data_IF_473018679530
#
_entry.id   IF_473018679530
#
_cell.length_a   1.000
_cell.length_b   1.000
_cell.length_c   1.000
_cell.angle_alpha   90.00
_cell.angle_beta   90.00
_cell.angle_gamma   90.00
#
_symmetry.space_group_name_H-M   'P 1'
#
loop_
_entity.id
_entity.type
_entity.pdbx_description
1 polymer ?
#
# COMPACT_ATOMS: atom_id res chain seq x y z
N UNK A 1 7.04 17.99 23.84
CA UNK A 1 6.66 17.00 23.35
C UNK A 1 5.03 16.86 23.15
N UNK A 2 4.33 18.25 23.60
CA UNK A 2 2.81 18.58 23.27
C UNK A 2 2.54 18.85 21.59
N UNK A 3 3.56 19.20 21.54
CA UNK A 3 3.73 19.55 19.96
C UNK A 3 3.71 18.82 18.81
N UNK A 4 4.87 18.00 19.12
CA UNK A 4 5.35 16.65 18.50
C UNK A 4 3.47 15.47 18.49
N UNK A 5 3.34 15.84 19.47
CA UNK A 5 1.63 14.78 19.51
C UNK A 5 0.85 15.44 18.97
N UNK A 6 0.80 16.53 18.87
CA UNK A 6 -0.14 17.04 17.80
C UNK A 6 -0.27 16.98 16.48
N UNK A 7 1.41 16.96 15.73
CA UNK A 7 1.83 16.78 14.56
C UNK A 7 1.41 15.46 14.08
N UNK A 8 1.23 14.05 15.55
CA UNK A 8 1.25 12.68 15.05
C UNK A 8 -0.47 13.01 14.93
N UNK A 9 -1.48 13.78 15.61
CA UNK A 9 -2.60 13.40 15.46
C UNK A 9 -3.00 14.42 14.21
N UNK A 10 -2.63 15.42 13.58
CA UNK A 10 -2.69 15.72 12.49
C UNK A 10 -1.99 15.03 10.80
N UNK A 11 -1.32 14.36 11.33
CA UNK A 11 -0.78 13.01 10.18
C UNK A 11 -1.73 12.17 10.24
N UNK A 12 -2.45 12.01 11.38
CA UNK A 12 -3.31 10.72 11.37
C UNK A 12 -4.47 11.11 10.83
N UNK A 13 -5.26 12.47 11.11
CA UNK A 13 -6.00 12.98 10.68
C UNK A 13 -5.98 13.50 8.81
N UNK A 14 -4.90 13.99 8.40
CA UNK A 14 -4.67 14.14 7.01
C UNK A 14 -4.43 12.79 6.31
N UNK A 15 -3.94 11.94 6.60
CA UNK A 15 -3.90 10.33 6.17
C UNK A 15 -5.12 10.17 5.58
N UNK A 16 -6.36 9.80 6.95
CA UNK A 16 -8.06 9.51 6.75
C UNK A 16 -8.41 10.16 5.98
N UNK A 17 -8.13 11.29 5.51
CA UNK A 17 -8.77 12.19 4.62
C UNK A 17 -8.41 11.95 3.19
N UNK A 18 -7.08 11.43 2.88
CA UNK A 18 -6.59 11.23 2.10
C UNK A 18 -6.95 9.37 1.40
N UNK A 19 -7.25 8.64 2.36
CA UNK A 19 -7.75 6.90 2.37
C UNK A 19 -8.95 6.74 0.78
N UNK A 20 -9.63 7.39 0.88
CA UNK A 20 -10.50 7.82 -0.52
C UNK A 20 -9.94 7.83 -1.32
N UNK A 21 -9.21 8.97 -1.79
CA UNK A 21 -8.83 9.14 -2.79
C UNK A 21 -7.74 7.76 -3.23
N UNK A 22 -6.81 7.54 -2.14
CA UNK A 22 -5.72 6.55 -2.32
C UNK A 22 -6.40 5.25 -2.87
N UNK A 23 -7.69 4.38 -2.13
CA UNK A 23 -8.09 3.37 -2.46
C UNK A 23 -8.32 4.02 -4.07
N UNK A 24 -9.34 5.21 -4.51
CA UNK A 24 -9.50 5.17 -5.61
C UNK A 24 -8.98 5.23 -6.46
N UNK A 25 -7.77 6.05 -6.58
CA UNK A 25 -6.57 5.25 -7.18
C UNK A 25 -5.72 4.19 -7.72
N UNK A 26 -5.83 3.63 -6.31
CA UNK A 26 -5.16 2.23 -6.84
C UNK A 26 -6.67 1.10 -7.29
N UNK A 27 -7.71 0.90 -7.02
CA UNK A 27 -8.63 0.13 -7.75
C UNK A 27 -8.98 0.83 -9.04
N UNK A 28 -8.35 2.02 -9.57
CA UNK A 28 -8.04 2.13 -11.08
C UNK A 28 -7.19 1.62 -11.68
N UNK A 29 -6.35 1.55 -10.96
CA UNK A 29 -4.97 0.75 -11.59
C UNK A 29 -4.33 -0.25 -11.64
N UNK A 30 -5.56 -0.92 -10.88
CA UNK A 30 -5.56 -2.54 -10.88
C UNK A 30 -6.94 -2.65 -10.90
N UNK A 31 -8.04 -2.37 -11.82
CA UNK A 31 -8.98 -2.70 -12.26
C UNK A 31 -9.17 -4.08 -12.44
N UNK A 32 -9.75 -4.76 -11.72
CA UNK A 32 -9.96 -6.26 -11.40
C UNK A 32 -11.88 -6.46 -12.62
N UNK A 33 -12.63 -5.22 -12.49
CA UNK A 33 -14.11 -5.54 -12.81
C UNK A 33 -14.23 -5.94 -14.31
N UNK A 34 -13.49 -5.52 -15.33
CA UNK A 34 -13.30 -6.06 -16.54
C UNK A 34 -12.71 -7.21 -16.92
N UNK A 35 -11.84 -8.28 -16.13
CA UNK A 35 -11.82 -9.60 -16.44
C UNK A 35 -12.32 -10.14 -15.94
N UNK A 36 -13.33 -10.33 -14.36
CA UNK A 36 -14.33 -10.90 -13.91
C UNK A 36 -15.58 -10.99 -14.74
N UNK A 37 -15.65 -9.66 -15.57
CA UNK A 37 -16.85 -9.29 -16.08
C UNK A 37 -17.16 -10.61 -17.64
N UNK A 38 -15.98 -10.96 -17.81
CA UNK A 38 -15.14 -11.61 -19.32
C UNK A 38 -15.22 -13.14 -19.36
N UNK A 39 -14.69 -12.77 -17.84
CA UNK A 39 -15.01 -14.67 -17.39
C UNK A 39 -16.39 -15.23 -17.00
N UNK A 40 -17.36 -14.27 -16.50
CA UNK A 40 -18.94 -14.31 -16.34
C UNK A 40 -19.41 -14.84 -17.91
N UNK A 41 -19.11 -13.79 -18.73
CA UNK A 41 -19.27 -14.29 -20.02
C UNK A 41 -18.61 -15.60 -21.10
N UNK A 42 -17.76 -15.59 -20.75
CA UNK A 42 -17.15 -16.91 -21.15
C UNK A 42 -17.49 -18.42 -20.54
N UNK A 43 -17.47 -18.55 -19.46
CA UNK A 43 -18.76 -19.32 -18.49
C UNK A 43 -19.81 -19.43 -18.92
N UNK A 44 -20.68 -18.56 -19.38
CA UNK A 44 -21.95 -18.61 -20.13
C UNK A 44 -22.31 -19.35 -21.28
N UNK A 45 -21.22 -18.91 -22.29
CA UNK A 45 -21.12 -19.08 -23.68
C UNK A 45 -20.51 -20.71 -23.33
N UNK A 46 -19.45 -21.13 -22.63
CA UNK A 46 -18.82 -22.28 -22.92
C UNK A 46 -20.24 -23.71 -22.45
N UNK A 47 -21.32 -23.27 -21.27
CA UNK A 47 -22.38 -23.81 -20.92
C UNK A 47 -23.55 -23.98 -21.99
N UNK A 48 -23.77 -22.94 -22.63
CA UNK A 48 -24.40 -23.14 -23.81
C UNK A 48 -24.06 -24.12 -24.99
N UNK A 49 -22.41 -23.93 -24.87
CA UNK A 49 -21.99 -24.71 -26.13
C UNK A 49 -21.83 -26.34 -25.96
N UNK A 50 -21.48 -26.65 -24.61
CA UNK A 50 -22.13 -27.83 -23.65
C UNK A 50 -23.30 -28.38 -24.04
N UNK A 51 -23.91 -27.58 -23.80
CA UNK A 51 -25.37 -28.00 -24.01
C UNK A 51 -25.83 -28.38 -25.05
N UNK A 52 -24.99 -27.86 -26.31
CA UNK A 52 -25.21 -28.04 -28.18
C UNK A 52 -24.59 -29.44 -28.45
N UNK A 53 -23.57 -29.51 -27.34
CA UNK A 53 -22.59 -30.55 -27.88
C UNK A 53 -23.36 -31.74 -26.87
N UNK A 54 -24.34 -31.88 -26.43
CA UNK A 54 -25.24 -33.22 -26.44
C UNK A 54 -25.80 -33.61 -27.06
N UNK A 55 -26.38 -31.94 -27.59
CA UNK A 55 -27.78 -32.33 -29.28
C UNK A 55 -27.60 -33.17 -30.57
N UNK A 56 -25.98 -32.54 -30.85
CA UNK A 56 -25.65 -32.61 -32.11
C UNK A 56 -24.35 -34.01 -32.30
N UNK A 57 -25.21 -34.97 -32.81
CA UNK A 57 -24.01 -35.80 -33.13
C UNK A 57 -22.56 -35.47 -34.31
N UNK A 58 -22.67 -34.50 -34.34
CA UNK A 58 -21.36 -33.69 -35.34
C UNK A 58 -20.50 -32.55 -34.80
N UNK A 59 -19.85 -33.12 -33.91
CA UNK A 59 -19.55 -32.17 -32.88
C UNK A 59 -18.04 -31.12 -32.80
N UNK A 60 -17.58 -31.69 -33.99
CA UNK A 60 -16.31 -30.71 -33.91
C UNK A 60 -15.81 -29.10 -33.39
N UNK A 61 -16.73 -28.80 -34.64
CA UNK A 61 -16.63 -27.43 -34.48
C UNK A 61 -16.93 -27.34 -33.32
N UNK A 62 -17.98 -27.16 -32.49
CA UNK A 62 -18.51 -27.04 -30.96
C UNK A 62 -16.96 -27.56 -29.91
N UNK A 63 -16.74 -28.39 -30.24
CA UNK A 63 -15.20 -28.92 -29.75
C UNK A 63 -13.94 -27.70 -30.03
N UNK A 64 -14.23 -27.72 -30.69
CA UNK A 64 -13.23 -26.76 -31.36
C UNK A 64 -13.08 -24.90 -30.79
N UNK A 65 -14.70 -24.63 -30.66
CA UNK A 65 -14.74 -23.51 -30.10
C UNK A 65 -15.19 -23.43 -28.25
N UNK A 66 -14.82 -24.49 -28.08
CA UNK A 66 -14.70 -25.03 -26.44
C UNK A 66 -13.27 -24.98 -26.33
N UNK A 67 -12.30 -25.57 -26.78
CA UNK A 67 -11.06 -24.72 -26.59
C UNK A 67 -10.61 -23.79 -27.13
N UNK A 68 -10.90 -22.72 -27.93
CA UNK A 68 -10.83 -21.44 -27.87
C UNK A 68 -11.11 -20.57 -26.66
N UNK A 69 -12.34 -20.58 -26.02
CA UNK A 69 -13.20 -20.59 -24.58
C UNK A 69 -12.26 -20.53 -23.57
N UNK A 70 -11.62 -22.44 -23.75
CA UNK A 70 -10.53 -22.69 -22.41
C UNK A 70 -9.15 -21.46 -22.48
N UNK A 71 -8.84 -20.92 -23.56
CA UNK A 71 -7.76 -20.47 -23.74
C UNK A 71 -7.97 -19.00 -23.00
N UNK A 72 -9.21 -18.70 -23.65
CA UNK A 72 -9.64 -17.52 -23.16
C UNK A 72 -9.92 -17.18 -21.61
N UNK A 73 -10.30 -18.60 -20.91
CA UNK A 73 -10.54 -17.88 -19.87
C UNK A 73 -9.07 -17.99 -19.20
N UNK A 74 -8.47 -19.18 -19.19
CA UNK A 74 -6.90 -19.06 -18.66
C UNK A 74 -6.58 -17.80 -18.32
N UNK A 75 -6.73 -16.75 -19.72
CA UNK A 75 -5.95 -15.69 -19.88
C UNK A 75 -6.72 -14.70 -18.73
N UNK A 76 -8.13 -14.68 -18.83
CA UNK A 76 -8.65 -13.91 -17.70
C UNK A 76 -8.23 -14.18 -16.66
N UNK A 77 -8.03 -15.59 -16.15
CA UNK A 77 -7.48 -15.95 -14.81
C UNK A 77 -5.93 -15.19 -14.59
N UNK A 78 -4.83 -15.94 -15.28
CA UNK A 78 -3.76 -14.85 -15.26
C UNK A 78 -3.54 -13.40 -15.03
N UNK A 79 -4.41 -12.20 -15.87
CA UNK A 79 -5.31 -11.47 -15.38
C UNK A 79 -5.24 -10.98 -14.42
N UNK A 80 -6.37 -11.72 -13.59
CA UNK A 80 -7.08 -11.46 -12.14
C UNK A 80 -5.80 -11.81 -11.64
N UNK A 81 -5.04 -12.88 -11.49
CA UNK A 81 -4.06 -13.51 -10.49
C UNK A 81 -3.28 -11.83 -10.51
N UNK A 82 -2.58 -11.94 -11.51
CA UNK A 82 -1.87 -10.70 -11.42
C UNK A 82 -2.05 -9.42 -11.08
N UNK A 83 -2.87 -9.36 -11.19
CA UNK A 83 -3.72 -7.57 -10.62
C UNK A 83 -4.16 -7.86 -9.46
N UNK A 84 -4.96 -9.12 -8.61
CA UNK A 84 -5.33 -8.91 -7.23
C UNK A 84 -3.76 -9.04 -6.28
N UNK A 85 -2.79 -9.30 -6.89
CA UNK A 85 -1.86 -9.76 -5.93
C UNK A 85 -0.85 -8.12 -6.43
N UNK A 86 -0.90 -7.67 -6.97
CA UNK A 86 -0.58 -6.64 -7.62
C UNK A 86 -1.45 -5.28 -6.51
N UNK A 87 -2.53 -5.75 -6.70
CA UNK A 87 -3.42 -4.61 -5.87
C UNK A 87 -3.10 -4.62 -4.20
N UNK A 88 -2.82 -5.72 -3.89
CA UNK A 88 -2.17 -6.05 -2.51
C UNK A 88 -0.83 -5.04 -2.41
N UNK A 89 -0.22 -5.48 -3.23
CA UNK A 89 1.56 -5.19 -2.98
C UNK A 89 1.35 -3.70 -2.81
N UNK A 90 0.86 -2.77 -4.18
CA UNK A 90 0.46 -1.57 -4.37
C UNK A 90 -0.47 -0.66 -3.01
N UNK A 91 -1.26 -1.82 -2.61
CA UNK A 91 -1.90 -0.83 -1.32
C UNK A 91 -0.70 -0.62 -0.26
N UNK A 92 -0.23 -2.13 0.22
CA UNK A 92 0.87 -1.47 0.99
C UNK A 92 1.90 -0.42 0.86
N UNK A 93 2.38 -0.81 0.04
CA UNK A 93 3.44 0.29 -0.77
C UNK A 93 2.98 2.18 -0.69
N UNK A 94 1.78 2.31 -0.88
CA UNK A 94 1.43 3.16 -1.44
C UNK A 94 0.76 4.45 -0.25
N UNK A 95 0.19 3.23 0.51
CA UNK A 95 -0.26 3.37 2.04
C UNK A 95 0.86 3.78 2.92
N UNK A 96 2.20 3.13 3.32
CA UNK A 96 3.24 3.62 3.27
C UNK A 96 4.02 5.02 3.50
N UNK A 97 4.35 4.64 2.18
CA UNK A 97 4.73 5.96 1.21
C UNK A 97 4.05 7.37 1.16
N UNK A 98 2.53 7.16 1.81
CA UNK A 98 1.53 8.34 1.63
C UNK A 98 2.05 8.74 3.50
N UNK A 99 2.25 7.85 3.90
CA UNK A 99 2.08 8.00 5.75
C UNK A 99 3.42 8.92 5.66
N UNK A 100 4.54 8.24 5.34
CA UNK A 100 5.71 8.57 5.92
C UNK A 100 6.03 10.36 5.25
N UNK A 101 5.12 10.56 4.01
CA UNK A 101 5.53 12.00 3.31
C UNK A 101 4.67 12.76 3.85
N UNK A 102 3.21 12.55 4.34
CA UNK A 102 2.51 12.85 5.56
C UNK A 102 3.34 13.73 6.68
N UNK A 103 4.24 12.76 7.23
CA UNK A 103 4.49 12.56 8.61
C UNK A 103 5.43 13.43 8.24
N UNK A 104 6.99 13.59 7.76
CA UNK A 104 7.74 14.38 7.31
C UNK A 104 7.05 15.86 6.99
N UNK A 105 6.45 15.95 6.20
CA UNK A 105 5.54 17.48 5.87
C UNK A 105 5.34 18.27 6.88
N UNK A 106 3.81 17.67 7.70
CA UNK A 106 3.29 17.66 8.53
C UNK A 106 4.43 18.39 10.18
N UNK A 107 5.52 17.27 10.28
CA UNK A 107 6.38 17.97 11.45
C UNK A 107 7.19 18.79 10.78
N UNK A 108 7.33 18.77 9.53
CA UNK A 108 8.48 20.00 8.98
C UNK A 108 8.09 21.28 9.28
N UNK A 109 6.39 21.68 8.86
CA UNK A 109 6.16 22.71 8.83
C UNK A 109 5.51 22.79 10.29
N UNK A 110 5.18 21.81 11.05
CA UNK A 110 5.01 22.52 12.71
C UNK A 110 6.51 22.31 13.02
N UNK A 111 7.25 22.17 12.88
CA UNK A 111 8.57 22.40 13.66
C UNK A 111 8.89 24.21 13.42
N UNK A 112 9.00 24.67 11.97
CA UNK A 112 8.43 25.82 10.90
C UNK A 112 7.99 26.80 11.56
N UNK A 113 6.85 26.88 11.86
CA UNK A 113 5.53 27.52 12.73
C UNK A 113 6.15 27.51 14.09
N UNK A 114 6.24 26.76 15.29
CA UNK A 114 6.74 26.93 16.23
C UNK A 114 8.19 27.78 16.57
N UNK A 115 9.32 27.33 15.27
CA UNK A 115 10.79 28.92 15.75
C UNK A 115 10.17 30.03 15.50
N UNK A 116 8.93 29.95 14.37
CA UNK A 116 8.43 31.65 13.73
C UNK A 116 7.56 31.88 15.00
N UNK A 117 6.92 31.49 15.67
CA UNK A 117 6.33 31.69 17.33
C UNK A 117 7.02 31.95 17.98
N UNK A 118 8.20 31.66 18.62
CA UNK A 118 9.38 31.65 19.56
C UNK A 118 9.86 32.81 19.03
N UNK A 119 10.53 33.09 18.01
CA UNK A 119 10.26 34.15 17.12
C UNK A 119 10.04 35.46 17.34
N UNK A 120 8.84 35.64 17.63
CA UNK A 120 7.92 36.13 17.51
C UNK A 120 7.89 37.24 18.79
N UNK A 121 7.27 36.35 20.16
CA UNK A 121 7.42 36.12 21.12
C UNK A 121 8.80 36.96 21.89
N UNK A 122 10.17 36.75 21.04
CA UNK A 122 11.00 37.07 21.71
C UNK A 122 11.30 38.92 21.18
N UNK A 123 10.76 38.63 19.64
CA UNK A 123 10.79 40.01 19.73
C UNK A 123 9.80 40.83 20.25
N UNK A 124 8.75 40.52 20.79
CA UNK A 124 7.60 41.31 21.33
C UNK A 124 8.10 41.44 23.09
N UNK A 125 9.02 40.72 23.52
CA UNK A 125 9.86 40.62 24.90
C UNK A 125 10.79 42.07 24.75
N UNK A 126 11.87 41.89 23.51
CA UNK A 126 12.76 42.73 23.20
C UNK A 126 12.22 44.25 23.02
N UNK A 127 11.12 44.76 22.77
CA UNK A 127 10.59 45.88 22.23
C UNK A 127 9.47 46.44 23.77
N UNK A 128 9.31 45.38 24.46
CA UNK A 128 8.77 46.19 25.86
C UNK A 128 9.91 46.82 26.55
N UNK A 129 11.32 46.49 26.89
CA UNK A 129 12.13 47.10 27.56
C UNK A 129 12.92 48.32 27.10
N UNK A 130 12.19 48.35 25.45
CA UNK A 130 12.48 49.43 25.24
C UNK A 130 12.16 51.17 25.42
N UNK A 131 12.73 51.89 26.13
CA UNK A 131 12.28 53.23 26.62
C UNK A 131 11.19 53.75 24.99
N UNK A 132 9.66 53.83 25.42
CA UNK A 132 8.79 54.15 25.16
C UNK A 132 9.07 56.32 24.56
N UNK A 133 9.96 56.04 24.00
CA UNK A 133 9.65 57.75 23.54
C UNK A 133 8.21 58.06 22.65
N UNK A 134 7.72 58.30 23.26
CA UNK A 134 6.12 58.94 23.40
C UNK A 134 5.68 59.49 22.02
N UNK A 135 6.24 59.83 20.95
CA UNK A 135 6.15 60.78 20.03
C UNK A 135 6.08 59.86 18.00
N UNK A 136 6.06 58.43 18.04
CA UNK A 136 5.92 57.96 17.19
C UNK A 136 5.19 56.96 17.01
N UNK A 137 3.25 57.20 16.84
CA UNK A 137 2.75 56.36 16.40
C UNK A 137 2.77 56.17 15.08
N UNK A 138 3.42 54.77 14.72
CA UNK A 138 3.99 53.94 13.65
C UNK A 138 2.67 52.81 13.55
N UNK A 139 1.70 52.71 12.70
CA UNK A 139 1.07 51.43 12.36
C UNK A 139 1.63 50.04 12.30
N UNK A 140 0.94 49.42 13.32
CA UNK A 140 1.73 47.55 13.02
C UNK A 140 1.08 46.92 11.63
N UNK A 141 0.85 47.82 10.73
CA UNK A 141 0.19 46.66 9.52
C UNK A 141 1.57 45.82 8.99
N UNK A 142 2.47 45.22 9.01
CA UNK A 142 3.20 44.75 8.16
C UNK A 142 3.85 42.74 8.85
N UNK A 143 2.64 42.80 9.78
CA UNK A 143 2.30 41.36 10.48
C UNK A 143 1.57 40.50 9.57
N UNK A 144 0.63 41.08 8.75
CA UNK A 144 -0.39 40.02 8.66
C UNK A 144 0.11 39.59 7.19
N UNK A 145 1.20 39.80 5.85
CA UNK A 145 1.05 39.52 5.29
C UNK A 145 1.72 38.41 5.03
N UNK A 146 3.09 38.31 6.11
CA UNK A 146 3.29 36.89 6.29
C UNK A 146 2.95 35.59 6.11
N UNK A 147 1.88 35.58 7.45
CA UNK A 147 1.03 34.49 7.78
C UNK A 147 0.70 33.96 6.46
N UNK A 148 -0.29 35.13 5.64
CA UNK A 148 -0.88 34.80 4.15
C UNK A 148 0.26 33.99 3.42
N UNK A 149 1.29 34.52 3.26
CA UNK A 149 2.26 33.97 2.07
C UNK A 149 2.85 32.75 2.47
N UNK A 150 2.71 31.97 3.53
CA UNK A 150 2.86 30.78 3.92
C UNK A 150 2.39 30.08 4.02
N UNK A 151 0.79 30.29 4.34
CA UNK A 151 -0.43 29.48 4.39
C UNK A 151 -0.25 28.98 2.72
N UNK A 152 -0.12 29.90 1.66
CA UNK A 152 -0.44 29.91 0.36
C UNK A 152 0.34 28.76 -0.12
N UNK A 153 2.11 29.02 0.28
CA UNK A 153 2.97 28.38 -0.09
C UNK A 153 2.68 26.88 0.33
N UNK A 154 2.63 26.71 1.42
CA UNK A 154 2.39 25.27 2.11
C UNK A 154 1.02 24.49 1.06
N UNK A 155 0.37 25.22 1.20
CA UNK A 155 -1.20 24.15 0.08
C UNK A 155 -0.12 24.37 -1.18
N UNK A 156 0.61 24.71 -1.84
CA UNK A 156 1.04 24.90 -2.98
C UNK A 156 2.36 23.40 -2.86
N UNK A 157 2.56 23.02 -1.93
CA UNK A 157 3.55 21.99 -1.91
C UNK A 157 2.61 20.83 -1.41
N UNK A 158 1.38 21.03 -0.31
CA UNK A 158 1.15 19.40 -0.52
C UNK A 158 0.20 19.37 -1.68
N UNK A 159 -0.52 20.19 -2.26
CA UNK A 159 -1.47 19.88 -3.93
C UNK A 159 0.08 19.24 -4.77
N UNK A 160 0.40 19.88 -4.93
CA UNK A 160 1.61 19.43 -5.48
C UNK A 160 2.18 18.15 -5.70
N UNK A 161 2.06 17.65 -4.36
CA UNK A 161 2.77 16.35 -3.84
C UNK A 161 1.67 15.33 -3.96
N UNK A 162 0.86 15.76 -3.29
CA UNK A 162 -0.36 14.79 -3.39
C UNK A 162 -0.92 14.07 -4.11
N UNK A 163 -1.18 15.74 -5.08
CA UNK A 163 -2.08 15.38 -6.34
C UNK A 163 -1.41 14.67 -7.17
N UNK A 164 -0.11 14.66 -7.57
CA UNK A 164 1.00 14.21 -8.21
C UNK A 164 0.99 12.39 -7.73
N UNK A 165 1.14 12.26 -6.42
CA UNK A 165 1.35 10.81 -5.82
C UNK A 165 0.20 10.01 -5.78
N UNK A 166 -1.28 10.34 -5.64
CA UNK A 166 -2.13 9.56 -6.23
C UNK A 166 -3.04 9.82 -8.00
N UNK A 167 -2.36 10.74 -8.44
CA UNK A 167 -2.65 10.87 -10.29
C UNK A 167 -2.33 9.78 -10.86
N UNK A 168 -0.75 10.04 -10.81
CA UNK A 168 0.52 9.40 -11.25
C UNK A 168 1.32 8.43 -10.62
N UNK A 169 1.81 8.46 -9.65
CA UNK A 169 2.88 7.54 -9.12
C UNK A 169 2.35 6.75 -8.68
N UNK A 170 1.11 6.46 -8.05
CA UNK A 170 0.40 5.11 -7.78
C UNK A 170 0.35 4.42 -9.19
N UNK A 171 -0.27 4.83 -9.85
CA UNK A 171 -0.62 3.91 -11.34
C UNK A 171 0.75 3.50 -11.64
N UNK A 172 1.85 4.34 -12.12
CA UNK A 172 3.40 3.85 -11.82
C UNK A 172 3.78 2.91 -11.23
N UNK A 173 3.50 2.87 -9.84
CA UNK A 173 4.07 2.13 -8.56
C UNK A 173 2.98 0.43 -9.17
N UNK A 174 1.83 1.07 -9.21
CA UNK A 174 0.99 -0.54 -9.52
C UNK A 174 1.05 -1.27 -10.72
N UNK A 175 2.04 -0.35 -11.88
CA UNK A 175 2.45 -0.78 -13.13
C UNK A 175 3.65 -1.94 -12.95
N UNK A 176 4.63 -1.11 -12.44
CA UNK A 176 6.31 -1.78 -12.39
C UNK A 176 5.48 -2.99 -11.17
N UNK A 177 5.01 -2.89 -9.98
CA UNK A 177 4.27 -4.00 -10.02
C UNK A 177 3.69 -5.35 -10.62
N UNK A 178 2.79 -4.71 -11.12
CA UNK A 178 1.76 -5.77 -12.28
C UNK A 178 3.09 -6.46 -13.11
N UNK A 179 3.98 -6.01 -13.94
CA UNK A 179 5.31 -6.14 -14.32
C UNK A 179 6.30 -7.36 -13.63
N UNK A 180 6.06 -6.92 -12.38
CA UNK A 180 7.06 -7.94 -11.60
C UNK A 180 6.40 -9.52 -11.15
N UNK A 181 4.97 -9.31 -10.66
CA UNK A 181 3.81 -10.47 -10.52
C UNK A 181 4.02 -11.06 -11.70
N UNK A 182 3.52 -10.48 -13.05
CA UNK A 182 3.89 -11.56 -14.06
C UNK A 182 4.86 -11.71 -14.30
N UNK A 183 6.10 -11.66 -13.66
CA UNK A 183 7.08 -12.39 -14.43
C UNK A 183 7.58 -13.69 -12.81
N UNK A 184 7.02 -13.07 -11.42
CA UNK A 184 7.00 -13.75 -10.19
C UNK A 184 6.01 -14.86 -10.31
N UNK A 185 4.90 -14.76 -10.97
CA UNK A 185 3.57 -15.45 -10.65
C UNK A 185 3.63 -16.77 -12.37
N UNK A 186 4.49 -16.66 -13.34
CA UNK A 186 4.48 -17.00 -14.42
C UNK A 186 3.92 -18.47 -14.49
N UNK A 187 4.77 -19.41 -13.48
CA UNK A 187 4.38 -20.86 -13.48
C UNK A 187 3.43 -21.37 -12.45
N UNK A 188 2.44 -20.13 -12.08
CA UNK A 188 1.51 -20.50 -11.28
C UNK A 188 0.22 -20.22 -11.92
N UNK A 189 -0.49 -21.76 -12.61
CA UNK A 189 -1.34 -22.05 -13.39
C UNK A 189 -2.68 -21.95 -12.35
N UNK A 190 -4.10 -21.16 -12.86
CA UNK A 190 -5.23 -21.24 -11.70
C UNK A 190 -5.74 -22.21 -12.20
N UNK A 191 -5.96 -23.16 -14.10
CA UNK A 191 -7.04 -23.83 -14.24
C UNK A 191 -6.13 -25.21 -14.20
N UNK A 192 -4.74 -25.29 -13.76
CA UNK A 192 -4.20 -26.73 -14.04
C UNK A 192 -4.07 -27.32 -15.37
N UNK A 193 -2.85 -27.48 -15.25
CA UNK A 193 -2.24 -28.37 -17.23
C UNK A 193 -2.72 -29.67 -16.49
N UNK A 194 -3.86 -29.98 -17.98
CA UNK A 194 -4.35 -31.34 -18.12
C UNK A 194 -3.42 -31.92 -17.89
N UNK A 195 -3.21 -33.23 -17.15
CA UNK A 195 -2.09 -33.85 -16.41
C UNK A 195 -2.07 -35.08 -17.19
N UNK A 196 -2.51 -34.92 -18.52
CA UNK A 196 -2.45 -35.77 -19.39
C UNK A 196 -1.19 -36.01 -20.07
N UNK A 197 -0.34 -35.26 -20.37
CA UNK A 197 0.74 -34.52 -21.13
C UNK A 197 2.16 -35.46 -20.31
N UNK A 198 2.13 -35.47 -18.79
CA UNK A 198 2.94 -35.76 -17.83
C UNK A 198 3.21 -37.45 -17.47
N UNK A 199 2.35 -37.95 -18.41
CA UNK A 199 2.15 -39.90 -18.44
C UNK A 199 3.97 -40.53 -18.93
N UNK A 200 4.68 -39.87 -19.89
CA UNK A 200 5.58 -39.89 -20.95
C UNK A 200 6.95 -39.77 -20.24
N UNK A 201 7.28 -39.60 -19.42
CA UNK A 201 8.90 -39.71 -19.01
C UNK A 201 8.98 -39.92 -17.54
N UNK A 202 8.75 -40.75 -17.21
CA UNK A 202 9.29 -41.24 -15.71
C UNK A 202 10.38 -41.94 -15.33
N UNK A 203 11.38 -40.89 -16.52
CA UNK A 203 13.04 -41.89 -16.52
C UNK A 203 14.02 -40.74 -16.43
N UNK A 204 13.34 -39.71 -16.17
CA UNK A 204 14.90 -38.56 -15.93
C UNK A 204 14.86 -37.65 -14.60
N UNK A 205 15.72 -38.49 -13.59
CA UNK A 205 16.25 -38.38 -12.11
C UNK A 205 17.04 -37.29 -11.95
N UNK A 206 15.99 -36.72 -10.89
CA UNK A 206 16.16 -35.86 -9.88
C UNK A 206 17.66 -35.07 -10.40
N UNK A 207 16.56 -33.51 -10.40
CA UNK A 207 17.11 -32.33 -10.23
C UNK A 207 16.05 -31.43 -9.24
N UNK A 208 16.79 -31.04 -8.41
CA UNK A 208 15.85 -30.59 -7.00
C UNK A 208 14.89 -29.42 -7.14
N UNK A 209 14.69 -28.77 -8.71
CA UNK A 209 14.12 -27.47 -8.30
C UNK A 209 13.38 -27.64 -9.43
N UNK A 210 12.38 -28.33 -9.93
CA UNK A 210 11.11 -28.34 -10.43
C UNK A 210 10.30 -27.85 -9.77
N UNK A 211 10.41 -26.44 -10.58
CA UNK A 211 8.58 -25.47 -9.98
C UNK A 211 7.66 -26.60 -10.39
N UNK A 212 6.75 -26.94 -9.65
CA UNK A 212 5.65 -28.03 -9.59
C UNK A 212 4.75 -26.79 -9.75
N UNK A 213 3.76 -27.30 -10.95
CA UNK A 213 3.02 -26.46 -11.45
C UNK A 213 1.82 -26.84 -10.12
N UNK A 214 1.63 -25.54 -9.54
CA UNK A 214 0.98 -25.18 -8.24
C UNK A 214 -0.33 -25.32 -8.52
N UNK A 215 -1.66 -25.46 -8.39
CA UNK A 215 -2.95 -25.44 -8.82
C UNK A 215 -3.50 -25.50 -7.44
N UNK A 216 -3.01 -25.68 -6.20
CA UNK A 216 -3.21 -25.41 -4.88
C UNK A 216 -2.08 -24.82 -4.39
N UNK A 217 -2.40 -23.96 -2.77
CA UNK A 217 -1.23 -23.31 -2.38
C UNK A 217 -1.06 -22.97 -0.96
N UNK A 218 -0.39 -22.82 -0.40
CA UNK A 218 0.03 -22.39 0.75
C UNK A 218 0.25 -21.45 0.96
N UNK A 219 -0.46 -20.57 2.53
CA UNK A 219 0.28 -19.25 2.79
C UNK A 219 1.81 -19.03 2.87
N UNK A 220 1.97 -20.09 3.04
CA UNK A 220 3.88 -19.73 2.33
C UNK A 220 4.24 -19.62 1.70
N UNK A 221 3.60 -20.36 0.48
CA UNK A 221 3.84 -20.07 -1.14
C UNK A 221 3.30 -18.53 -1.71
N UNK A 222 2.21 -18.33 -1.15
CA UNK A 222 1.83 -16.85 -1.34
C UNK A 222 3.03 -16.24 -0.55
N UNK A 223 3.29 -16.11 0.78
CA UNK A 223 4.33 -15.00 1.36
C UNK A 223 5.55 -14.83 0.47
N UNK A 224 6.11 -16.21 0.62
CA UNK A 224 7.27 -16.06 -0.35
C UNK A 224 7.68 -15.73 -1.99
N UNK A 225 6.00 -15.45 -2.88
CA UNK A 225 5.88 -14.86 -3.37
C UNK A 225 6.24 -13.43 -3.54
N UNK A 226 5.17 -12.96 -2.42
CA UNK A 226 5.24 -11.79 -2.10
C UNK A 226 6.61 -11.01 -1.88
N UNK A 227 7.59 -11.75 -0.82
CA UNK A 227 8.83 -11.46 -0.32
C UNK A 227 9.66 -11.29 -1.76
N UNK A 228 9.34 -12.30 -2.88
CA UNK A 228 10.33 -12.70 -4.21
C UNK A 228 9.94 -10.97 -4.76
N UNK A 229 8.73 -10.27 -4.85
CA UNK A 229 8.04 -8.92 -5.45
C UNK A 229 8.69 -7.97 -4.65
N UNK A 230 8.91 -8.09 -3.40
CA UNK A 230 9.16 -6.97 -2.53
C UNK A 230 10.80 -6.97 -2.40
N UNK A 231 11.61 -7.86 -2.80
CA UNK A 231 13.14 -8.15 -2.45
C UNK A 231 13.80 -7.33 -4.31
N UNK A 232 12.81 -7.13 -5.15
CA UNK A 232 13.28 -6.94 -6.38
C UNK A 232 12.58 -5.18 -6.31
N UNK A 233 11.78 -4.68 -6.00
CA UNK A 233 11.28 -3.83 -5.14
C UNK A 233 12.13 -2.76 -4.66
N UNK A 234 11.65 -2.86 -2.95
CA UNK A 234 13.14 -2.60 -2.45
C UNK A 234 14.39 -2.54 -2.54
N UNK A 235 14.26 -3.62 -3.59
CA UNK A 235 16.34 -3.69 -4.16
C UNK A 235 17.01 -4.67 -3.48
N UNK A 236 17.15 -5.84 -2.99
CA UNK A 236 17.66 -6.06 -1.73
C UNK A 236 18.41 -7.24 -3.61
N UNK A 237 17.83 -7.68 -4.24
CA UNK A 237 18.10 -8.55 -4.99
C UNK A 237 19.10 -7.70 -6.81
N UNK A 238 20.12 -7.09 -5.94
CA UNK A 238 20.82 -6.56 -7.31
C UNK A 238 21.15 -7.28 -8.21
N UNK A 239 20.54 -8.74 -8.26
CA UNK A 239 21.10 -9.61 -9.74
C UNK A 239 20.11 -9.71 -10.30
N UNK A 240 18.84 -9.23 -10.03
CA UNK A 240 17.56 -9.80 -10.95
C UNK A 240 17.87 -8.88 -11.94
N UNK A 241 18.03 -8.00 -12.41
CA UNK A 241 18.05 -7.02 -13.45
C UNK A 241 19.17 -7.67 -14.23
N UNK A 242 19.91 -8.68 -13.51
CA UNK A 242 21.17 -9.03 -14.60
C UNK A 242 20.88 -10.21 -15.51
N UNK A 243 19.58 -10.81 -15.22
CA UNK A 243 19.75 -11.92 -15.75
C UNK A 243 18.83 -11.55 -17.07
N UNK A 244 17.37 -10.47 -16.72
CA UNK A 244 16.66 -9.80 -17.57
C UNK A 244 16.83 -8.96 -19.00
N UNK A 245 18.39 -9.13 -19.34
CA UNK A 245 18.62 -7.90 -20.44
C UNK A 245 17.96 -8.69 -21.58
N UNK A 246 16.81 -8.63 -21.62
CA UNK A 246 15.82 -8.90 -23.31
C UNK A 246 16.78 -8.98 -24.27
N UNK A 247 17.63 -10.00 -24.81
CA UNK A 247 18.71 -9.74 -25.99
C UNK A 247 18.38 -9.24 -27.13
N UNK A 248 17.20 -8.36 -27.40
CA UNK A 248 16.53 -7.97 -28.59
C UNK A 248 15.45 -6.70 -28.03
N UNK A 249 16.00 -5.15 -27.88
CA UNK A 249 15.52 -4.21 -28.67
C UNK A 249 14.95 -3.54 -27.33
N UNK A 250 15.47 -2.16 -27.88
CA UNK A 250 15.36 -0.69 -27.40
C UNK A 250 15.59 -0.36 -25.98
N UNK A 251 16.72 -0.34 -25.76
CA UNK A 251 17.21 0.28 -24.01
C UNK A 251 15.68 1.34 -23.49
N UNK A 252 15.26 0.89 -23.53
CA UNK A 252 14.26 1.38 -22.07
C UNK A 252 14.76 2.34 -21.16
N UNK A 253 14.97 3.65 -21.91
CA UNK A 253 15.97 4.61 -21.10
C UNK A 253 14.58 4.61 -19.25
N UNK A 254 14.81 3.59 -18.70
CA UNK A 254 14.77 3.74 -17.25
C UNK A 254 16.36 4.37 -16.72
N UNK A 255 16.21 5.55 -16.79
CA UNK A 255 17.31 6.06 -16.09
C UNK A 255 17.83 5.75 -15.06
N UNK A 256 18.76 4.86 -14.88
CA UNK A 256 19.45 4.43 -13.45
C UNK A 256 20.63 5.75 -13.45
N UNK A 257 21.02 6.51 -13.93
CA UNK A 257 21.86 7.82 -13.36
C UNK A 257 21.00 8.10 -11.92
N UNK A 258 22.51 7.46 -10.91
CA UNK A 258 22.32 7.95 -9.61
C UNK A 258 21.49 7.88 -8.40
N UNK A 259 21.62 6.22 -8.60
CA UNK A 259 21.70 5.79 -7.04
C UNK A 259 23.07 5.87 -6.30
N UNK A 260 22.91 7.29 -5.67
CA UNK A 260 23.88 7.19 -4.39
C UNK A 260 23.81 7.40 -3.16
N UNK A 261 22.47 7.80 -2.57
CA UNK A 261 21.96 7.03 -1.68
C UNK A 261 20.54 6.99 -1.84
N UNK A 262 19.70 6.66 -0.73
CA UNK A 262 18.24 6.40 -0.79
C UNK A 262 17.53 5.26 -1.35
N UNK A 263 16.42 5.32 -0.79
CA UNK A 263 15.38 4.22 -1.20
C UNK A 263 15.29 3.73 -2.57
N UNK A 264 14.54 2.94 -3.24
CA UNK A 264 14.44 2.76 -4.40
C UNK A 264 12.71 3.40 -4.68
N UNK A 265 11.74 3.54 -3.72
CA UNK A 265 10.77 3.93 -3.07
C UNK A 265 10.12 5.56 -3.83
N UNK A 266 11.00 6.03 -3.46
CA UNK A 266 11.31 7.47 -3.01
C UNK A 266 10.92 8.18 -4.56
N UNK A 267 10.99 7.46 -5.36
CA UNK A 267 10.97 7.54 -7.05
C UNK A 267 9.49 7.76 -7.51
N UNK A 268 8.08 7.30 -6.94
CA UNK A 268 7.34 7.43 -6.82
C UNK A 268 6.66 7.71 -6.03
N UNK A 269 7.53 9.49 -5.11
CA UNK A 269 6.65 10.63 -4.41
C UNK A 269 7.36 11.69 -5.15
N UNK A 270 8.98 11.83 -5.28
CA UNK A 270 9.72 12.94 -6.14
C UNK A 270 9.63 13.12 -7.29
N UNK A 271 9.24 14.22 -8.12
CA UNK A 271 9.59 14.53 -9.27
C UNK A 271 10.75 13.74 -9.97
N UNK A 272 10.36 13.48 -11.15
CA UNK A 272 11.20 12.88 -11.96
C UNK A 272 12.05 14.63 -12.34
N UNK A 273 13.18 14.71 -12.33
CA UNK A 273 14.24 15.36 -12.32
C UNK A 273 14.51 15.97 -13.84
N UNK A 274 13.33 16.89 -14.68
CA UNK A 274 13.08 17.27 -16.03
C UNK A 274 11.58 17.04 -16.24
N UNK A 275 10.83 16.47 -15.56
CA UNK A 275 9.45 16.84 -16.38
C UNK A 275 8.83 18.00 -15.50
N UNK A 276 8.76 19.06 -14.79
CA UNK A 276 8.37 19.87 -13.73
C UNK A 276 8.63 21.43 -14.75
N UNK A 277 9.70 21.26 -15.60
CA UNK A 277 9.91 22.19 -16.45
C UNK A 277 8.99 23.14 -17.79
N UNK A 278 7.09 22.45 -17.45
CA UNK A 278 6.15 22.97 -18.20
C UNK A 278 5.30 23.83 -17.72
N UNK A 279 5.57 24.26 -16.48
CA UNK A 279 4.72 25.52 -16.07
C UNK A 279 5.51 26.91 -15.76
N UNK A 280 6.79 27.02 -16.50
CA UNK A 280 7.39 28.65 -15.52
C UNK A 280 6.96 29.62 -16.76
N UNK A 281 5.44 29.78 -16.90
CA UNK A 281 5.28 30.92 -17.56
C UNK A 281 4.70 32.42 -17.10
N UNK A 282 4.43 32.81 -15.78
CA UNK A 282 4.02 33.51 -14.85
C UNK A 282 5.30 34.09 -14.00
N UNK A 283 5.60 35.48 -14.25
CA UNK A 283 7.10 36.05 -13.58
C UNK A 283 6.05 36.64 -11.75
N UNK A 284 4.81 36.58 -11.53
CA UNK A 284 4.03 37.48 -10.03
C UNK A 284 3.98 35.58 -9.12
N UNK A 285 4.19 34.78 -9.89
CA UNK A 285 4.18 33.84 -8.83
C UNK A 285 6.00 33.34 -8.75
N UNK A 286 6.36 33.69 -9.28
CA UNK A 286 7.98 33.63 -8.54
C UNK A 286 8.58 33.55 -7.42
N UNK A 287 8.02 34.82 -6.49
CA UNK A 287 8.31 34.43 -4.87
C UNK A 287 7.59 33.81 -4.15
N UNK A 288 6.16 33.38 -4.29
CA UNK A 288 5.37 32.78 -3.67
C UNK A 288 6.23 31.57 -4.24
N UNK A 289 6.78 30.81 -5.18
CA UNK A 289 7.39 29.76 -5.72
C UNK A 289 8.78 29.26 -4.99
N UNK A 290 9.25 30.67 -4.53
CA UNK A 290 10.75 30.35 -3.75
C UNK A 290 10.82 29.90 -2.49
N UNK A 291 9.18 29.99 -1.73
CA UNK A 291 9.08 29.54 -0.20
C UNK A 291 8.19 28.19 -0.79
N UNK A 292 8.26 27.64 -1.28
CA UNK A 292 7.17 26.55 -1.72
C UNK A 292 8.63 25.70 -2.30
N UNK A 293 9.26 25.61 -2.99
CA UNK A 293 10.55 25.14 -3.52
C UNK A 293 11.57 25.06 -2.21
N UNK A 294 11.65 25.71 -1.62
CA UNK A 294 12.31 25.82 -0.07
C UNK A 294 12.07 24.69 0.71
N UNK A 295 10.82 24.56 0.50
CA UNK A 295 10.16 23.33 1.83
C UNK A 295 10.39 21.79 1.15
N UNK A 296 9.91 22.28 -0.22
CA UNK A 296 10.07 20.85 -1.04
C UNK A 296 11.39 20.19 -0.96
N UNK A 297 12.04 21.08 -1.54
CA UNK A 297 14.07 20.74 -1.51
C UNK A 297 14.08 20.19 0.22
N UNK A 298 13.60 20.87 1.31
CA UNK A 298 13.81 20.26 2.53
C UNK A 298 13.44 19.12 2.80
N UNK A 299 12.27 18.63 2.21
CA UNK A 299 11.52 17.82 2.51
C UNK A 299 11.91 16.41 1.79
N UNK A 300 12.30 16.75 0.31
CA UNK A 300 13.58 15.19 -0.46
C UNK A 300 14.73 15.52 0.31
N UNK A 301 15.40 16.62 0.91
CA UNK A 301 16.23 16.00 1.66
C UNK A 301 16.23 15.11 2.73
N UNK A 302 14.82 15.52 3.25
CA UNK A 302 14.80 14.32 4.46
C UNK A 302 14.02 12.87 3.59
N UNK A 303 13.53 13.09 2.86
CA UNK A 303 13.43 11.73 2.13
C UNK A 303 14.55 10.50 1.58
N UNK A 304 15.42 11.69 1.26
CA UNK A 304 16.75 10.82 0.83
C UNK A 304 17.49 10.49 2.07
N UNK A 305 17.26 10.74 2.84
CA UNK A 305 17.74 10.77 4.34
C UNK A 305 18.08 8.77 5.03
N UNK A 306 18.75 8.29 5.35
CA UNK A 306 18.49 7.08 6.06
C UNK A 306 18.13 7.02 6.88
N UNK A 307 17.68 8.11 7.27
CA UNK A 307 16.86 7.94 8.67
C UNK A 307 15.35 7.40 8.08
N UNK A 308 14.97 8.19 7.15
CA UNK A 308 13.47 7.74 6.22
C UNK A 308 14.14 6.58 5.73
N UNK A 309 14.96 5.98 4.76
CA UNK A 309 15.34 4.64 4.50
C UNK A 309 14.86 3.83 5.53
N UNK A 310 15.42 4.27 6.25
CA UNK A 310 15.20 2.95 7.97
C UNK A 310 13.97 2.80 8.77
N UNK A 311 13.07 3.96 8.34
CA UNK A 311 11.60 4.03 8.78
C UNK A 311 10.65 3.83 7.94
N UNK A 312 11.26 3.77 6.18
CA UNK A 312 10.54 2.92 5.76
C UNK A 312 10.72 1.70 5.74
N UNK A 313 11.72 1.09 5.61
CA UNK A 313 11.84 -0.16 5.81
C UNK A 313 11.29 -0.69 6.64
N UNK A 314 11.20 -0.20 8.26
CA UNK A 314 10.00 -0.85 9.10
C UNK A 314 8.88 -0.85 9.04
N UNK A 315 8.62 0.18 8.34
CA UNK A 315 7.03 0.18 8.24
C UNK A 315 6.30 -0.65 7.37
N UNK A 316 6.78 -1.07 6.07
CA UNK A 316 6.65 -1.83 4.86
C UNK A 316 7.24 -2.78 5.74
N UNK A 317 7.80 -3.72 6.58
CA UNK A 317 7.75 -4.88 7.08
C UNK A 317 6.36 -4.99 7.95
N UNK A 318 6.48 -4.43 8.70
CA UNK A 318 5.24 -4.18 10.15
C UNK A 318 3.65 -4.13 8.97
N UNK A 319 3.43 -3.70 7.91
CA UNK A 319 2.66 -3.47 6.90
C UNK A 319 2.30 -4.43 6.60
N UNK A 320 3.29 -5.60 5.97
CA UNK A 320 3.35 -6.49 5.03
C UNK A 320 3.26 -8.04 6.21
N UNK A 321 3.95 -7.98 7.23
CA UNK A 321 3.07 -8.35 8.27
C UNK A 321 1.78 -8.68 9.46
N UNK A 322 1.24 -7.41 9.40
CA UNK A 322 -0.26 -6.99 9.55
C UNK A 322 -1.19 -7.60 8.07
N UNK A 323 -0.35 -7.22 6.98
CA UNK A 323 -1.29 -8.16 6.19
C UNK A 323 -1.32 -9.34 6.10
N UNK A 324 -0.72 -10.15 6.92
CA UNK A 324 -0.07 -11.41 6.51
C UNK A 324 -1.09 -11.86 7.53
N UNK A 325 -0.98 -11.52 8.88
CA UNK A 325 -1.67 -11.60 10.21
C UNK A 325 -3.54 -11.49 9.81
N UNK A 326 -3.73 -10.48 9.32
CA UNK A 326 -5.18 -9.87 9.54
C UNK A 326 -5.76 -9.71 7.80
N UNK A 327 -4.88 -9.92 6.73
CA UNK A 327 -5.20 -10.07 5.39
C UNK A 327 -5.49 -11.32 4.56
N UNK A 328 -4.29 -11.83 4.11
CA UNK A 328 -4.31 -12.97 3.49
C UNK A 328 -3.82 -13.95 4.09
N UNK A 329 -3.07 -13.89 4.96
CA UNK A 329 -2.84 -15.22 6.10
C UNK A 329 -4.26 -15.69 6.05
N UNK A 330 -5.22 -15.08 6.97
CA UNK A 330 -6.78 -15.42 7.32
C UNK A 330 -7.34 -16.10 5.93
N UNK A 331 -6.92 -16.22 4.61
CA UNK A 331 -7.82 -17.29 3.66
C UNK A 331 -7.32 -18.28 3.71
N UNK A 332 -6.26 -19.01 4.64
CA UNK A 332 -5.91 -20.35 4.74
C UNK A 332 -6.42 -20.91 6.56
N UNK A 333 -6.86 -19.94 7.32
CA UNK A 333 -7.81 -20.75 8.32
C UNK A 333 -8.63 -21.42 8.12
N UNK A 334 -9.12 -22.49 8.43
CA UNK A 334 -10.43 -23.56 8.39
C UNK A 334 -11.60 -22.17 9.50
N UNK A 335 -12.54 -22.28 8.97
CA UNK A 335 -13.38 -21.75 9.65
C UNK A 335 -13.63 -22.27 10.40
N UNK A 336 -13.70 -22.89 11.95
CA UNK A 336 -13.94 -23.30 12.65
C UNK A 336 -15.33 -23.25 13.26
N UNK A 337 -15.95 -22.45 12.72
CA UNK A 337 -17.15 -21.80 13.44
C UNK A 337 -18.51 -22.30 13.02
N UNK A 338 -18.40 -23.95 11.90
CA UNK A 338 -19.35 -23.89 11.39
C UNK A 338 -19.80 -25.40 12.60
N UNK A 339 -19.71 -25.78 13.58
CA UNK A 339 -19.57 -27.11 13.89
C UNK A 339 -19.83 -27.15 15.60
N UNK A 340 -20.73 -25.84 15.81
CA UNK A 340 -21.04 -26.09 17.72
C UNK A 340 -22.73 -25.68 17.91
N UNK A 341 -23.44 -25.26 16.94
CA UNK A 341 -24.79 -25.39 17.24
C UNK A 341 -25.71 -26.28 16.97
N UNK A 342 -24.95 -28.02 16.69
CA UNK A 342 -26.03 -29.07 16.71
C UNK A 342 -25.10 -30.07 17.56
N UNK A 343 -25.58 -30.38 18.64
CA UNK A 343 -25.10 -31.40 19.27
C UNK A 343 -24.05 -31.71 20.61
N UNK A 344 -23.86 -31.18 21.59
CA UNK A 344 -24.22 -32.48 22.73
C UNK A 344 -24.36 -31.64 24.18
N UNK A 345 -25.49 -31.56 24.60
CA UNK A 345 -26.11 -31.90 26.16
C UNK A 345 -25.78 -33.24 26.87
N UNK A 346 -24.65 -33.69 26.12
CA UNK A 346 -24.64 -35.51 27.07
C UNK A 346 -22.89 -36.04 26.80
N UNK A 347 -22.50 -35.45 28.36
CA UNK A 347 -21.37 -36.57 28.83
C UNK A 347 -19.83 -36.15 28.28
N UNK A 348 -19.67 -35.09 28.48
CA UNK A 348 -18.45 -35.31 29.78
C UNK A 348 -17.47 -36.06 29.66
N UNK A 349 -16.54 -36.36 28.25
CA UNK A 349 -15.47 -36.22 27.62
C UNK A 349 -14.90 -35.56 27.58
N UNK A 350 -14.19 -34.62 28.24
CA UNK A 350 -12.71 -33.46 27.75
C UNK A 350 -11.97 -34.67 26.64
N UNK A 351 -12.11 -34.38 25.20
CA UNK A 351 -11.00 -35.40 24.33
C UNK A 351 -10.07 -33.98 24.41
N UNK A 352 -8.44 -34.52 25.21
CA UNK A 352 -7.96 -33.37 25.13
C UNK A 352 -7.47 -33.57 23.64
N UNK A 353 -7.34 -32.81 22.85
CA UNK A 353 -6.35 -32.09 21.79
C UNK A 353 -5.31 -32.31 22.29
N UNK A 354 -4.41 -33.49 21.72
CA UNK A 354 -3.05 -33.65 22.13
C UNK A 354 -2.04 -32.25 21.59
N UNK A 355 -1.31 -32.07 21.72
CA UNK A 355 -0.32 -30.51 21.60
C UNK A 355 0.79 -30.88 20.77
N UNK A 356 0.43 -32.33 19.91
CA UNK A 356 1.71 -32.56 19.22
C UNK A 356 1.15 -33.23 17.92
N UNK A 357 0.28 -32.84 17.15
CA UNK A 357 -0.30 -32.77 15.83
C UNK A 357 0.16 -31.86 15.06
N UNK A 358 1.10 -31.41 14.26
CA UNK A 358 1.74 -30.65 13.78
C UNK A 358 0.83 -30.16 12.84
N UNK A 359 0.09 -28.91 12.67
CA UNK A 359 -0.83 -28.32 11.59
C UNK A 359 -0.15 -28.45 10.07
N UNK A 360 -0.85 -29.49 9.40
CA UNK A 360 -0.35 -29.29 7.82
C UNK A 360 -0.94 -27.96 7.61
N UNK A 361 -0.02 -27.47 6.50
CA UNK A 361 -0.74 -26.47 5.98
C UNK A 361 -1.55 -26.29 5.11
N UNK A 362 -3.03 -25.41 5.58
CA UNK A 362 -3.64 -25.84 4.55
C UNK A 362 -3.77 -25.27 3.26
N UNK A 363 -4.05 -26.25 2.18
CA UNK A 363 -4.20 -25.85 0.99
C UNK A 363 -4.66 -25.49 -0.27
N UNK A 364 -4.67 -24.76 -0.58
CA UNK A 364 -6.24 -23.98 -1.06
C UNK A 364 -5.83 -23.81 -2.72
N UNK A 365 -6.96 -23.88 -3.78
CA UNK A 365 -6.88 -24.11 -4.85
C UNK A 365 -6.39 -22.37 -5.32
N UNK A 366 -5.58 -22.17 -5.91
CA UNK A 366 -4.70 -20.72 -6.39
C UNK A 366 -6.21 -19.98 -6.87
N UNK A 367 -7.21 -20.43 -7.78
CA UNK A 367 -8.58 -19.75 -8.06
C UNK A 367 -9.49 -19.17 -6.71
N UNK A 368 -9.02 -20.13 -5.56
CA UNK A 368 -9.89 -19.47 -4.51
C UNK A 368 -9.39 -18.52 -4.18
N UNK A 369 -8.00 -18.83 -3.84
CA UNK A 369 -7.44 -17.76 -3.03
C UNK A 369 -6.56 -16.56 -4.23
N UNK A 370 -6.79 -16.40 -5.17
CA UNK A 370 -7.02 -15.15 -6.23
C UNK A 370 -8.38 -14.20 -5.96
N UNK A 371 -9.36 -15.26 -6.17
CA UNK A 371 -10.85 -14.41 -5.71
C UNK A 371 -10.81 -14.09 -4.30
N UNK A 372 -10.13 -14.24 -3.28
CA UNK A 372 -10.26 -13.24 -1.99
C UNK A 372 -9.15 -12.58 -1.97
N UNK A 373 -8.13 -13.19 -3.09
CA UNK A 373 -6.94 -11.48 -2.17
C UNK A 373 -7.76 -10.40 -2.71
N UNK A 374 -8.51 -10.46 -3.43
CA UNK A 374 -9.08 -8.68 -3.76
C UNK A 374 -9.85 -8.03 -2.79
N UNK A 375 -10.18 -8.70 -2.11
CA UNK A 375 -10.72 -8.39 -0.16
C UNK A 375 -10.08 -8.11 0.76
N UNK A 376 -8.44 -8.69 0.67
CA UNK A 376 -7.84 -8.12 1.52
C UNK A 376 -7.77 -7.16 1.69
N UNK A 377 -7.46 -6.23 0.76
CA UNK A 377 -7.17 -4.55 0.91
C UNK A 377 -8.54 -3.46 1.51
N UNK A 378 -9.46 -4.47 1.41
CA UNK A 378 -10.84 -3.68 2.07
C UNK A 378 -10.21 -2.94 3.77
N UNK A 379 -9.77 -3.88 4.60
CA UNK A 379 -9.31 -3.28 5.77
C UNK A 379 -8.22 -1.95 6.17
N UNK A 380 -7.59 -2.22 5.08
CA UNK A 380 -6.84 -0.98 4.73
C UNK A 380 -7.61 0.51 4.91
N UNK A 381 -8.34 0.46 4.09
CA UNK A 381 -9.23 1.24 4.19
C UNK A 381 -10.54 1.71 5.00
N UNK A 382 -10.55 0.87 5.81
CA UNK A 382 -11.93 0.81 6.65
C UNK A 382 -11.45 1.84 7.66
N UNK A 383 -11.95 2.85 8.17
CA UNK A 383 -11.97 3.81 9.17
C UNK A 383 -12.52 3.09 10.35
N UNK A 384 -12.60 3.12 11.50
CA UNK A 384 -13.18 2.79 12.68
C UNK A 384 -14.04 3.87 13.13
N UNK A 385 -15.47 3.62 12.28
CA UNK A 385 -16.62 4.40 12.88
C UNK A 385 -17.01 3.68 13.64
N UNK A 386 -16.36 4.61 15.27
CA UNK A 386 -16.86 3.80 16.22
C UNK A 386 -18.24 3.72 15.92
N UNK A 387 -19.61 2.96 15.87
CA UNK A 387 -20.90 3.02 15.70
C UNK A 387 -21.15 2.84 17.25
N UNK A 388 -21.54 3.85 17.48
CA UNK A 388 -21.88 3.90 18.89
C UNK A 388 -23.47 3.32 19.27
N UNK A 389 -23.57 1.93 18.85
CA UNK A 389 -24.63 1.40 18.82
C UNK A 389 -24.50 -0.29 18.11
N UNK A 390 -23.94 -0.85 19.13
CA UNK A 390 -24.89 -2.33 19.48
C UNK A 390 -23.46 -3.51 20.10
N UNK A 391 -23.41 -3.27 21.38
CA UNK A 391 -22.70 -4.22 21.93
C UNK A 391 -22.88 -5.89 22.03
N UNK A 392 -22.57 -6.34 21.50
CA UNK A 392 -22.63 -7.85 21.34
C UNK A 392 -21.31 -8.67 20.83
N UNK A 393 -20.62 -9.40 21.80
CA UNK A 393 -19.42 -10.08 21.23
C UNK A 393 -18.49 -10.17 19.78
N UNK A 394 -17.01 -9.68 20.08
CA UNK A 394 -16.27 -10.41 21.00
C UNK A 394 -15.05 -9.74 21.78
N UNK A 395 -14.98 -9.83 22.76
CA UNK A 395 -13.68 -9.20 23.52
C UNK A 395 -12.48 -9.58 23.05
N UNK A 396 -11.18 -8.82 22.42
CA UNK A 396 -10.08 -8.99 21.99
C UNK A 396 -9.27 -7.58 22.24
N UNK A 397 -9.43 -6.25 22.83
CA UNK A 397 -8.81 -5.03 22.75
C UNK A 397 -8.89 -4.04 24.24
N UNK A 398 -9.26 -4.74 25.52
CA UNK A 398 -9.52 -4.15 27.06
C UNK A 398 -8.36 -4.01 27.43
N UNK A 399 -7.09 -3.23 27.43
CA UNK A 399 -6.49 -2.43 28.18
C UNK A 399 -5.76 -1.24 27.84
N UNK A 400 -5.74 0.11 27.29
CA UNK A 400 -5.27 1.11 27.55
C UNK A 400 -6.28 2.06 28.27
N UNK A 401 -6.67 1.67 29.16
CA UNK A 401 -7.19 3.11 30.08
C UNK A 401 -6.30 3.45 30.89
N UNK A 402 -5.83 4.43 31.14
CA UNK A 402 -6.03 5.49 31.57
C UNK A 402 -4.70 6.63 31.06
N UNK A 403 -5.06 7.99 31.31
CA UNK A 403 -4.79 9.42 30.96
C UNK A 403 -4.14 9.74 29.67
N UNK A 404 -4.75 10.86 29.14
CA UNK A 404 -5.24 12.35 29.96
C UNK A 404 -6.48 12.94 28.58
N UNK A 405 -7.02 13.97 29.14
CA UNK A 405 -7.73 15.13 28.72
C UNK A 405 -8.80 14.73 27.58
N UNK A 406 -10.29 15.23 28.45
CA UNK A 406 -10.97 15.31 26.67
C UNK A 406 -11.07 16.28 25.94
N UNK A 407 -10.51 16.19 25.38
CA UNK A 407 -10.85 16.47 23.43
C UNK A 407 -12.32 15.58 23.12
N UNK A 408 -13.24 16.55 23.51
CA UNK A 408 -14.45 15.99 22.84
C UNK A 408 -14.99 15.97 21.46
N UNK A 409 -13.77 15.10 20.72
CA UNK A 409 -14.01 15.32 18.89
C UNK A 409 -14.43 13.72 18.60
N UNK A 410 -15.19 13.62 18.50
CA UNK A 410 -15.80 12.77 17.38
C UNK A 410 -14.76 11.69 16.00
N UNK A 411 -13.64 12.21 16.34
CA UNK A 411 -12.44 12.08 14.93
C UNK A 411 -12.66 10.22 15.28
N UNK A 412 -13.44 9.91 13.76
CA UNK A 412 -12.70 8.52 13.72
C UNK A 412 -11.45 7.76 14.35
N UNK A 413 -11.71 6.78 15.13
CA UNK A 413 -10.50 5.85 15.58
C UNK A 413 -9.37 6.32 14.39
N UNK A 414 -8.23 6.47 13.81
CA UNK A 414 -7.00 5.89 13.37
C UNK A 414 -7.05 4.13 13.19
N UNK A 415 -7.23 3.95 11.98
CA UNK A 415 -6.83 2.30 11.59
C UNK A 415 -5.85 2.04 12.58
N UNK A 416 -6.10 1.05 12.97
CA UNK A 416 -5.16 -0.17 13.92
C UNK A 416 -3.86 -0.24 13.06
N UNK A 417 -3.45 -0.67 11.94
CA UNK A 417 -2.38 -0.29 11.18
C UNK A 417 -1.48 0.91 11.51
N UNK A 418 -1.98 2.09 11.30
CA UNK A 418 -1.43 3.53 11.72
C UNK A 418 -1.25 3.42 13.27
N UNK A 419 -1.66 2.96 13.62
CA UNK A 419 -1.49 2.89 15.22
C UNK A 419 -0.12 2.04 15.76
N UNK A 420 0.10 1.23 14.79
CA UNK A 420 1.74 0.12 14.95
C UNK A 420 2.48 0.94 14.28
N UNK A 421 2.41 1.81 13.17
CA UNK A 421 3.10 2.25 12.65
C UNK A 421 4.21 3.36 13.47
N UNK A 422 3.16 3.85 14.38
CA UNK A 422 3.34 4.74 15.09
C UNK A 422 4.18 4.83 16.28
N UNK A 423 4.35 3.54 16.64
CA UNK A 423 4.69 2.78 17.76
C UNK A 423 6.30 2.61 17.51
N UNK A 424 6.35 2.62 16.21
CA UNK A 424 8.28 2.32 15.42
C UNK A 424 9.00 3.23 15.84
N UNK A 425 10.57 2.60 16.35
CA UNK A 425 11.46 3.61 17.00
C UNK A 425 11.82 4.56 16.29
N UNK A 426 12.05 4.14 14.44
CA UNK A 426 12.86 4.55 13.59
C UNK A 426 11.92 5.97 12.88
N UNK A 427 10.15 5.78 12.85
CA UNK A 427 9.31 6.56 12.90
C UNK A 427 9.49 7.66 13.88
N UNK A 428 9.47 7.51 14.76
CA UNK A 428 9.45 8.07 16.13
C UNK A 428 11.20 9.23 15.68
N UNK A 429 12.37 8.22 15.28
CA UNK A 429 13.48 9.20 15.03
C UNK A 429 13.29 10.79 13.88
N UNK A 430 12.12 9.83 12.74
CA UNK A 430 12.14 10.68 11.75
C UNK A 430 10.93 11.79 11.95
N UNK A 431 10.28 11.48 12.86
CA UNK A 431 9.13 13.08 13.45
C UNK A 431 10.78 13.65 14.33
N UNK A 432 11.47 12.88 15.13
CA UNK A 432 12.11 14.41 15.72
C UNK A 432 13.23 14.75 14.71
N UNK A 433 13.67 14.53 13.61
CA UNK A 433 14.69 15.12 12.54
C UNK A 433 13.60 16.06 11.87
N UNK A 434 12.71 15.32 11.48
CA UNK A 434 11.54 16.51 10.64
C UNK A 434 11.01 17.52 11.49
N UNK A 435 10.91 17.62 12.42
CA UNK A 435 10.72 18.87 13.54
C UNK A 435 11.31 19.29 13.88
N UNK A 436 12.88 19.45 13.73
CA UNK A 436 14.01 20.26 14.35
C UNK A 436 14.09 21.60 13.46
#
# INVERSE_FOLDING_TARGET
>A
MVRIKRCNSETIRALTDFLPSLRKSIFNSTDLSQPTKMLKKIRLEKRQLQQHLEEDDNGDDVEQQLELLQLKEEKQWDILKNRSLTRVITTAYAHVLLYLVLLVQVHLLGGRLFRDEFEQQRRELIEDDSPKDETSSTTPASTSESSSSYRESHRIVLTRTYERFLSESVSNLAKDVEDLAEDVLRHWHVMGADDDDRKTNENEIYHDNEEKNCTDITSYDLENKINEIRDVMEGYVSNYHRRRRRPNGIDSHCNHRRRRYGSNLIQFIIPGIGEDDLDKKNNKDEQRNELAEYILNETWDILESPIFEKAEEECLNVTFEILKEDGWGLLFEEDDDDDDDELEENNGVQLLKTQDEEEQPTLLPLAHVVAQLRHVTKGFFETTTISSASSTTNDFFLSLSNLEDEMDCNEGQPNDYVLELQRLPSVKGLCNVSFA
#
